data_IF_732845837816
#
_entry.id   IF_732845837816
#
_cell.length_a   1.000
_cell.length_b   1.000
_cell.length_c   1.000
_cell.angle_alpha   90.00
_cell.angle_beta   90.00
_cell.angle_gamma   90.00
#
_symmetry.space_group_name_H-M   'P 1'
#
loop_
_entity.id
_entity.type
_entity.pdbx_description
1 polymer ?
#
# COMPACT_ATOMS: atom_id res chain seq x y z
N UNK A 1 -19.81 -46.16 -22.92
CA UNK A 1 -20.28 -45.80 -21.98
C UNK A 1 -20.68 -44.26 -21.66
N UNK A 2 -21.47 -44.06 -22.28
CA UNK A 2 -21.92 -42.39 -21.95
C UNK A 2 -22.22 -41.75 -20.57
N UNK A 3 -21.13 -41.36 -20.16
CA UNK A 3 -21.78 -40.53 -18.66
C UNK A 3 -22.86 -39.38 -18.77
N UNK A 4 -23.64 -39.25 -19.22
CA UNK A 4 -24.38 -38.62 -18.64
C UNK A 4 -23.60 -37.07 -17.81
N UNK A 5 -23.66 -35.63 -18.25
CA UNK A 5 -23.34 -34.93 -17.18
C UNK A 5 -24.92 -34.36 -16.75
N UNK A 6 -25.22 -34.53 -15.62
CA UNK A 6 -26.69 -33.50 -15.01
C UNK A 6 -26.33 -32.01 -14.78
N UNK A 7 -27.51 -31.45 -15.21
CA UNK A 7 -27.16 -29.86 -15.30
C UNK A 7 -26.53 -29.65 -14.08
N UNK A 8 -25.67 -28.37 -14.06
CA UNK A 8 -24.84 -28.01 -12.42
C UNK A 8 -26.20 -27.02 -11.94
N UNK A 9 -26.56 -27.10 -10.60
CA UNK A 9 -27.43 -26.54 -9.94
C UNK A 9 -27.09 -24.92 -10.12
N UNK A 10 -28.02 -24.38 -11.00
CA UNK A 10 -27.83 -22.88 -10.94
C UNK A 10 -28.14 -22.47 -9.47
N UNK A 11 -27.62 -21.68 -8.30
CA UNK A 11 -27.97 -20.97 -7.12
C UNK A 11 -29.07 -19.91 -7.48
N UNK A 12 -29.99 -20.31 -7.16
CA UNK A 12 -31.50 -19.10 -6.98
C UNK A 12 -31.12 -17.92 -6.44
N UNK A 13 -30.14 -16.82 -6.04
CA UNK A 13 -30.08 -15.34 -5.27
C UNK A 13 -31.59 -15.20 -5.26
N UNK A 14 -32.11 -15.44 -4.20
CA UNK A 14 -32.87 -14.48 -3.60
C UNK A 14 -31.94 -13.22 -2.75
N UNK A 15 -31.85 -12.19 -3.31
CA UNK A 15 -31.26 -11.54 -2.85
C UNK A 15 -31.83 -10.65 -1.18
N UNK A 16 -31.11 -11.34 -0.14
CA UNK A 16 -31.55 -11.00 1.03
C UNK A 16 -31.36 -9.59 1.21
N UNK A 17 -31.54 -8.59 0.87
CA UNK A 17 -31.42 -7.34 1.38
C UNK A 17 -32.19 -7.33 3.08
N UNK A 18 -31.49 -6.70 3.90
CA UNK A 18 -31.73 -6.35 5.28
C UNK A 18 -31.40 -4.69 5.32
N UNK A 19 -31.75 -4.05 6.68
CA UNK A 19 -31.45 -2.74 7.02
C UNK A 19 -30.17 -3.17 7.23
N UNK A 20 -29.23 -2.16 7.17
CA UNK A 20 -27.90 -1.86 7.50
C UNK A 20 -28.06 -2.01 9.24
N UNK A 21 -26.61 -2.66 9.72
CA UNK A 21 -26.62 -3.04 10.84
C UNK A 21 -26.24 -1.30 11.20
N UNK A 22 -25.59 -0.89 12.68
CA UNK A 22 -25.50 0.14 12.71
C UNK A 22 -23.64 0.33 12.35
N UNK A 23 -23.39 1.18 11.29
CA UNK A 23 -21.75 1.13 10.76
C UNK A 23 -21.15 1.75 11.61
N UNK A 24 -19.92 1.84 11.65
CA UNK A 24 -18.79 2.44 12.54
C UNK A 24 -17.96 3.33 11.23
N UNK A 25 -16.61 4.34 11.73
CA UNK A 25 -16.08 4.86 10.69
C UNK A 25 -14.54 3.83 10.99
N UNK A 26 -14.54 3.47 12.16
CA UNK A 26 -13.07 2.59 12.01
C UNK A 26 -13.53 1.57 11.50
N UNK A 27 -15.05 0.51 11.27
CA UNK A 27 -15.11 -0.55 10.55
C UNK A 27 -15.02 -0.43 9.56
N UNK A 28 -15.33 0.50 8.84
CA UNK A 28 -15.15 0.30 7.13
C UNK A 28 -13.69 1.58 6.67
N UNK A 29 -12.89 1.79 7.52
CA UNK A 29 -11.86 2.46 7.08
C UNK A 29 -10.83 1.71 6.59
N UNK A 30 -10.54 2.07 5.57
CA UNK A 30 -9.23 1.06 4.76
C UNK A 30 -9.75 0.16 4.00
N UNK A 31 -11.40 0.12 3.82
CA UNK A 31 -11.99 -1.25 3.47
C UNK A 31 -12.33 -0.98 1.59
N UNK A 32 -12.43 -1.94 0.85
CA UNK A 32 -12.72 -1.82 -0.87
C UNK A 32 -13.73 -1.95 -0.97
N UNK A 33 -14.36 -1.35 -2.36
CA UNK A 33 -15.91 -1.57 -2.60
C UNK A 33 -15.66 -1.55 -4.20
N UNK A 34 -16.62 -2.28 -4.78
CA UNK A 34 -16.90 -1.59 -6.22
C UNK A 34 -18.35 -0.95 -6.07
N UNK A 35 -18.56 0.24 -6.61
CA UNK A 35 -19.52 1.12 -6.57
C UNK A 35 -20.05 0.95 -8.19
N UNK A 36 -21.65 0.71 -8.09
CA UNK A 36 -22.82 0.09 -9.33
C UNK A 36 -23.70 1.15 -8.80
N UNK A 37 -24.34 1.34 -10.20
CA UNK A 37 -25.88 2.23 -10.23
C UNK A 37 -26.75 0.66 -10.69
N UNK A 38 -27.87 0.49 -10.19
CA UNK A 38 -28.39 -0.46 -10.90
C UNK A 38 -29.50 -0.02 -12.46
N UNK A 39 -29.31 1.30 -12.48
CA UNK A 39 -29.66 1.93 -13.51
C UNK A 39 -28.46 2.00 -14.80
N UNK A 40 -27.14 2.44 -14.45
CA UNK A 40 -26.14 2.33 -15.47
C UNK A 40 -24.97 1.59 -15.17
N UNK A 41 -25.00 0.55 -14.24
CA UNK A 41 -24.15 -0.78 -13.99
C UNK A 41 -22.79 0.14 -13.45
N UNK A 42 -21.87 -0.67 -13.44
CA UNK A 42 -20.40 -0.19 -13.11
C UNK A 42 -20.05 1.26 -12.89
N UNK A 43 -19.78 1.92 -11.70
CA UNK A 43 -19.26 3.11 -11.79
C UNK A 43 -17.94 3.26 -11.50
N UNK A 44 -17.62 2.63 -10.71
CA UNK A 44 -16.15 2.03 -10.23
C UNK A 44 -15.51 0.52 -9.56
N UNK A 45 -14.61 -0.21 -10.81
CA UNK A 45 -14.36 -0.99 -10.17
C UNK A 45 -13.44 -1.41 -8.67
N UNK A 46 -12.90 -0.62 -8.13
CA UNK A 46 -12.29 -0.41 -7.12
C UNK A 46 -12.30 0.78 -6.35
N UNK A 47 -12.65 1.21 -5.33
CA UNK A 47 -12.36 2.47 -4.47
C UNK A 47 -12.55 1.57 -2.78
N UNK A 48 -11.57 2.46 -2.30
CA UNK A 48 -11.64 2.68 -1.37
C UNK A 48 -11.86 3.59 -0.03
N UNK A 49 -12.71 3.05 1.32
CA UNK A 49 -13.31 3.92 2.01
C UNK A 49 -11.79 4.73 3.02
N UNK A 50 -11.16 5.52 2.54
CA UNK A 50 -9.85 5.61 3.09
C UNK A 50 -9.83 6.14 4.03
N UNK A 51 -8.97 6.39 4.99
CA UNK A 51 -8.67 7.30 5.97
C UNK A 51 -9.37 7.94 5.81
N UNK A 52 -9.32 9.54 7.01
CA UNK A 52 -9.81 11.29 7.23
C UNK A 52 -11.05 10.98 6.19
N UNK A 53 -11.98 9.82 6.05
CA UNK A 53 -13.20 10.17 5.40
C UNK A 53 -12.87 10.48 4.02
N UNK A 54 -11.46 10.11 3.43
CA UNK A 54 -11.52 10.24 1.91
C UNK A 54 -11.73 9.24 0.98
N UNK A 55 -12.51 9.19 0.09
CA UNK A 55 -12.52 8.56 -1.36
C UNK A 55 -11.24 8.31 -1.85
N UNK A 56 -11.06 6.91 -1.73
CA UNK A 56 -9.53 6.29 -2.92
C UNK A 56 -9.69 5.85 -3.70
N UNK A 57 -8.86 5.81 -4.47
CA UNK A 57 -9.53 5.28 -6.01
C UNK A 57 -10.52 5.75 -7.13
N UNK A 58 -11.43 6.57 -6.44
CA UNK A 58 -12.33 7.00 -7.36
C UNK A 58 -12.11 8.53 -6.95
N UNK A 59 -11.70 9.30 -8.31
CA UNK A 59 -11.65 10.76 -7.70
C UNK A 59 -12.77 11.50 -8.76
N UNK A 60 -14.10 11.86 -7.97
CA UNK A 60 -15.10 12.36 -8.67
C UNK A 60 -15.83 13.57 -7.60
N UNK A 61 -15.60 14.91 -7.78
CA UNK A 61 -16.43 15.49 -7.39
C UNK A 61 -17.87 15.29 -6.36
N UNK A 62 -18.43 14.53 -7.61
CA UNK A 62 -19.58 14.11 -6.84
C UNK A 62 -19.60 13.11 -5.83
N UNK A 63 -18.89 12.85 -5.21
CA UNK A 63 -17.83 11.60 -4.28
C UNK A 63 -16.55 11.62 -4.26
N UNK A 64 -16.11 12.50 -2.83
CA UNK A 64 -14.97 13.25 -2.74
C UNK A 64 -14.57 12.62 -1.39
N UNK A 65 -15.45 12.46 -0.21
CA UNK A 65 -15.85 11.89 0.96
C UNK A 65 -16.25 10.84 1.39
N UNK A 66 -16.44 10.20 2.95
CA UNK A 66 -17.64 9.45 3.59
C UNK A 66 -17.13 9.56 4.76
N UNK A 67 -18.49 9.16 5.13
CA UNK A 67 -18.67 9.41 6.86
C UNK A 67 -19.93 8.46 7.53
N UNK A 68 -19.41 8.02 8.42
CA UNK A 68 -20.78 7.45 8.79
C UNK A 68 -21.90 8.56 9.56
N UNK A 69 -23.03 8.59 9.36
CA UNK A 69 -23.94 9.38 10.16
C UNK A 69 -25.24 8.55 10.72
N UNK A 70 -25.41 8.48 11.93
CA UNK A 70 -26.50 7.66 12.61
C UNK A 70 -26.75 6.67 11.98
N UNK A 71 -25.54 5.99 12.28
CA UNK A 71 -24.66 4.47 12.00
C UNK A 71 -24.79 4.23 10.70
N UNK A 72 -25.00 4.68 9.47
CA UNK A 72 -25.40 4.83 8.03
C UNK A 72 -24.27 5.18 7.20
N UNK A 73 -23.65 5.20 6.34
CA UNK A 73 -22.22 5.11 5.49
C UNK A 73 -23.13 6.16 4.39
N UNK A 74 -22.54 7.34 4.86
CA UNK A 74 -22.73 8.37 3.35
C UNK A 74 -21.60 9.17 2.82
N UNK A 75 -21.81 8.94 1.41
CA UNK A 75 -21.10 9.63 0.55
C UNK A 75 -21.56 10.82 0.44
N UNK A 76 -20.08 11.64 0.24
CA UNK A 76 -20.48 13.43 0.06
C UNK A 76 -19.34 13.73 -1.13
N UNK A 77 -20.42 14.88 -1.65
CA UNK A 77 -19.40 15.50 -2.87
C UNK A 77 -18.52 16.42 -2.06
N UNK A 78 -17.61 17.31 -3.08
CA UNK A 78 -16.82 18.48 -2.82
C UNK A 78 -17.63 19.13 -2.30
N UNK A 79 -18.57 19.55 -2.32
CA UNK A 79 -19.29 20.96 -1.37
C UNK A 79 -19.59 20.35 0.21
N UNK A 80 -19.54 18.97 0.23
CA UNK A 80 -19.71 18.61 1.74
C UNK A 80 -21.26 18.17 1.99
N UNK A 81 -21.87 17.83 0.55
CA UNK A 81 -23.44 17.49 0.56
C UNK A 81 -23.46 16.62 0.50
N UNK A 82 -24.45 15.55 1.37
CA UNK A 82 -24.62 13.99 0.68
C UNK A 82 -25.28 13.31 -0.29
N UNK A 83 -24.26 12.74 -0.68
CA UNK A 83 -24.12 12.08 -2.70
C UNK A 83 -25.57 11.43 -2.59
N UNK A 84 -25.05 10.12 -1.44
CA UNK A 84 -25.59 8.79 -1.32
C UNK A 84 -25.80 8.12 0.34
N UNK A 85 -27.06 8.15 0.35
CA UNK A 85 -27.31 7.20 1.83
C UNK A 85 -27.15 5.85 1.70
N UNK A 86 -26.55 5.04 2.52
CA UNK A 86 -26.68 3.64 2.56
C UNK A 86 -27.48 3.23 3.71
N UNK A 87 -28.69 2.64 3.55
CA UNK A 87 -29.30 1.80 4.72
C UNK A 87 -29.75 0.59 4.56
N UNK A 88 -29.21 0.14 3.55
CA UNK A 88 -29.91 -1.55 3.19
C UNK A 88 -28.05 -2.26 3.10
N UNK A 89 -28.31 -3.32 3.78
CA UNK A 89 -27.30 -4.49 3.68
C UNK A 89 -27.18 -5.85 3.02
N UNK A 90 -26.87 -6.86 2.79
CA UNK A 90 -26.52 -7.88 2.62
C UNK A 90 -25.33 -8.57 3.22
N UNK A 91 -25.44 -9.57 4.24
CA UNK A 91 -24.53 -10.02 4.90
C UNK A 91 -24.28 -11.39 4.89
N UNK A 92 -23.35 -11.76 4.69
CA UNK A 92 -22.51 -13.57 4.52
C UNK A 92 -21.79 -13.95 5.91
N UNK A 93 -22.04 -14.65 6.28
CA UNK A 93 -21.00 -15.30 7.69
C UNK A 93 -20.84 -14.00 8.43
N UNK A 94 -22.16 -13.59 8.84
CA UNK A 94 -21.55 -12.31 9.63
C UNK A 94 -20.86 -10.71 9.07
N UNK A 95 -20.56 -10.75 7.79
CA UNK A 95 -19.62 -10.20 6.97
C UNK A 95 -20.82 -9.00 6.07
N UNK A 96 -20.61 -7.95 6.31
CA UNK A 96 -21.46 -7.17 5.42
C UNK A 96 -20.30 -7.26 3.81
N UNK A 97 -20.87 -7.81 2.88
CA UNK A 97 -20.81 -8.08 1.66
C UNK A 97 -20.85 -7.11 0.29
N UNK A 98 -22.54 -6.44 0.94
CA UNK A 98 -23.15 -5.13 -0.26
C UNK A 98 -23.64 -4.23 1.13
N UNK A 99 -23.40 -2.90 0.33
CA UNK A 99 -24.34 -1.92 0.88
C UNK A 99 -25.19 -1.45 -0.37
N UNK A 100 -26.83 -1.29 0.13
CA UNK A 100 -27.11 -0.70 -0.69
C UNK A 100 -27.69 0.90 -0.13
N UNK A 101 -27.49 1.97 -1.41
CA UNK A 101 -28.26 3.55 -0.85
C UNK A 101 -29.03 4.30 -1.86
N UNK A 102 -29.12 4.94 -1.44
CA UNK A 102 -29.67 6.18 -2.70
C UNK A 102 -29.42 7.52 -2.25
N UNK A 103 -29.77 8.37 -3.37
CA UNK A 103 -29.17 9.84 -3.59
C UNK A 103 -28.72 10.50 -5.74
N UNK A 104 -28.15 11.11 -5.47
CA UNK A 104 -27.50 11.42 -6.85
C UNK A 104 -26.37 11.56 -6.48
N UNK A 105 -25.17 11.14 -7.31
CA UNK A 105 -24.20 11.03 -7.83
C UNK A 105 -23.78 11.55 -9.01
N UNK A 106 -23.26 12.39 -9.43
CA UNK A 106 -23.05 13.64 -10.66
C UNK A 106 -24.38 14.12 -10.98
N UNK A 107 -25.30 13.63 -12.39
CA UNK A 107 -26.40 13.98 -12.83
C UNK A 107 -27.36 12.49 -12.59
N UNK A 108 -26.88 11.56 -11.70
CA UNK A 108 -27.85 10.14 -12.01
C UNK A 108 -28.07 10.34 -10.65
N UNK A 109 -29.62 9.96 -10.60
CA UNK A 109 -30.38 9.81 -9.01
C UNK A 109 -30.82 8.24 -9.47
N UNK A 110 -30.10 7.90 -8.74
CA UNK A 110 -30.33 6.23 -8.60
C UNK A 110 -30.49 5.16 -7.32
N UNK A 111 -30.62 3.93 -7.38
CA UNK A 111 -30.08 3.18 -6.07
C UNK A 111 -28.58 2.49 -6.70
N UNK A 112 -27.90 2.90 -5.49
CA UNK A 112 -26.25 2.76 -5.80
C UNK A 112 -25.97 1.78 -4.78
N UNK A 113 -25.30 0.92 -5.36
CA UNK A 113 -24.51 -0.41 -4.30
C UNK A 113 -23.34 -0.41 -4.52
N UNK A 114 -22.72 -0.51 -3.05
CA UNK A 114 -21.36 -0.97 -2.83
C UNK A 114 -21.12 -2.26 -2.35
N UNK A 115 -20.38 -2.55 -3.14
CA UNK A 115 -19.85 -4.28 -3.24
C UNK A 115 -18.49 -4.93 -2.50
N UNK A 116 -17.83 -5.12 -1.55
CA UNK A 116 -17.09 -5.54 -1.13
C UNK A 116 -16.68 -6.14 -1.57
N UNK A 117 -15.39 -5.61 -1.95
CA UNK A 117 -14.11 -6.35 -2.90
C UNK A 117 -12.88 -6.29 -2.31
N UNK A 118 -11.98 -7.17 -2.91
CA UNK A 118 -10.74 -7.48 -2.96
C UNK A 118 -10.25 -6.78 -3.48
N UNK A 119 -8.81 -5.97 -3.13
CA UNK A 119 -7.77 -5.87 -4.50
C UNK A 119 -7.60 -6.83 -5.36
N UNK A 120 -8.01 -6.47 -7.27
CA UNK A 120 -8.04 -7.32 -8.36
C UNK A 120 -6.78 -8.04 -8.69
N UNK A 121 -6.62 -8.95 -8.75
CA UNK A 121 -5.67 -10.21 -9.50
C UNK A 121 -4.54 -8.98 -10.52
N UNK A 122 -3.44 -9.22 -9.98
CA UNK A 122 -2.57 -8.48 -11.33
C UNK A 122 -2.33 -9.25 -12.45
N UNK A 123 -2.78 -8.58 -13.50
CA UNK A 123 -3.06 -8.49 -15.37
C UNK A 123 -1.94 -9.15 -16.16
N UNK A 124 -0.77 -9.77 -15.31
CA UNK A 124 0.45 -10.22 -16.66
C UNK A 124 0.43 -11.57 -15.66
N UNK A 125 0.91 -11.92 -14.55
CA UNK A 125 1.26 -13.18 -13.67
C UNK A 125 0.33 -13.46 -12.73
N UNK A 126 -0.30 -13.20 -12.59
CA UNK A 126 -1.28 -13.83 -10.88
C UNK A 126 -0.78 -14.70 -10.61
N UNK A 127 -0.29 -14.73 -9.64
CA UNK A 127 -0.20 -16.47 -8.34
C UNK A 127 -1.53 -16.77 -8.07
N UNK A 128 -2.11 -18.10 -8.49
CA UNK A 128 -3.55 -18.38 -7.84
C UNK A 128 -3.80 -18.36 -6.51
N UNK A 129 -5.04 -17.73 -6.20
CA UNK A 129 -5.26 -17.49 -4.85
C UNK A 129 -4.44 -19.01 -3.82
N UNK A 130 -4.86 -20.31 -3.89
CA UNK A 130 -4.49 -20.84 -3.32
C UNK A 130 -3.16 -21.45 -3.34
N UNK A 131 -2.10 -20.57 -3.81
CA UNK A 131 -0.99 -20.94 -3.47
C UNK A 131 -0.34 -20.02 -2.64
N UNK A 132 -0.10 -20.84 -0.98
CA UNK A 132 0.40 -19.64 -0.32
C UNK A 132 1.77 -18.90 -0.25
N UNK A 133 1.55 -17.62 0.31
CA UNK A 133 2.47 -16.59 -0.03
C UNK A 133 2.81 -16.10 1.59
N UNK A 134 3.62 -17.11 2.17
CA UNK A 134 3.93 -16.97 3.64
C UNK A 134 6.07 -17.28 3.57
N UNK A 135 6.41 -16.37 4.02
CA UNK A 135 7.80 -16.62 4.60
C UNK A 135 8.12 -17.58 5.77
N UNK A 136 9.43 -18.34 5.52
CA UNK A 136 9.59 -18.66 6.78
C UNK A 136 10.53 -18.10 7.54
N UNK A 137 11.18 -17.78 8.43
CA UNK A 137 12.01 -16.88 9.23
C UNK A 137 12.67 -18.17 9.93
N UNK A 138 14.46 -17.99 9.38
CA UNK A 138 15.31 -18.36 9.48
C UNK A 138 15.64 -17.73 11.29
N UNK A 139 15.41 -16.40 11.49
CA UNK A 139 16.10 -15.39 12.72
C UNK A 139 14.42 -14.99 12.69
N UNK A 140 14.55 -14.95 14.07
CA UNK A 140 12.82 -14.15 14.52
C UNK A 140 13.23 -13.29 15.93
N UNK A 141 12.87 -12.50 16.20
CA UNK A 141 13.12 -12.24 17.27
C UNK A 141 12.56 -12.40 18.82
N UNK A 142 13.86 -12.40 19.74
CA UNK A 142 13.91 -13.14 20.43
C UNK A 142 13.75 -12.04 22.39
N UNK A 143 13.32 -10.37 21.63
CA UNK A 143 13.30 -9.58 22.43
C UNK A 143 11.86 -8.72 22.68
N UNK A 144 11.35 -8.07 23.27
CA UNK A 144 10.74 -6.94 23.07
C UNK A 144 10.89 -6.09 22.24
N UNK A 145 9.99 -6.22 21.45
CA UNK A 145 9.56 -5.43 19.95
C UNK A 145 10.01 -4.46 19.86
N UNK A 146 11.02 -3.44 19.08
CA UNK A 146 10.96 -1.64 19.09
C UNK A 146 9.18 -1.59 18.21
N UNK A 147 9.15 -0.31 18.66
CA UNK A 147 8.18 0.19 17.79
C UNK A 147 7.98 0.56 16.09
N UNK A 148 8.98 0.12 15.38
CA UNK A 148 9.33 0.79 14.11
C UNK A 148 9.71 -0.19 13.32
N UNK A 149 10.23 -0.89 11.96
CA UNK A 149 10.57 -1.91 11.20
C UNK A 149 11.21 -1.31 9.99
N UNK A 150 12.16 -1.95 9.60
CA UNK A 150 12.79 -1.49 8.21
C UNK A 150 12.92 -2.76 7.57
N UNK A 151 12.45 -3.10 6.46
CA UNK A 151 12.61 -4.59 5.92
C UNK A 151 13.58 -4.41 4.52
N UNK A 152 13.85 -5.11 4.40
CA UNK A 152 14.87 -4.94 3.22
C UNK A 152 15.26 -6.30 2.64
N UNK A 153 14.53 -6.22 1.29
CA UNK A 153 15.00 -7.16 0.24
C UNK A 153 16.61 -7.05 0.02
N UNK A 154 17.34 -7.77 0.51
CA UNK A 154 18.68 -7.70 1.05
C UNK A 154 19.35 -8.85 -0.36
N UNK A 155 20.58 -8.68 -0.95
CA UNK A 155 21.50 -9.24 -1.23
C UNK A 155 23.39 -9.18 -1.11
N UNK A 156 24.23 -9.75 -1.61
CA UNK A 156 25.18 -9.80 -1.25
C UNK A 156 26.24 -8.42 -1.10
N UNK A 157 25.37 -7.86 -1.92
CA UNK A 157 25.92 -6.05 -2.21
C UNK A 157 25.09 -5.17 -1.22
N UNK A 158 24.01 -5.66 -0.24
CA UNK A 158 22.98 -4.59 0.47
C UNK A 158 24.49 -4.03 1.38
N UNK A 159 23.87 -3.02 1.79
CA UNK A 159 24.53 -1.68 2.64
C UNK A 159 23.52 -1.76 3.82
N UNK A 160 22.80 -2.70 4.20
CA UNK A 160 22.22 -2.59 5.47
C UNK A 160 22.81 -3.05 6.64
N UNK A 161 23.96 -3.52 6.84
CA UNK A 161 24.91 -3.72 7.84
C UNK A 161 25.60 -2.50 8.21
N UNK A 162 25.74 -1.23 7.00
CA UNK A 162 26.28 -0.01 7.52
C UNK A 162 25.53 0.68 8.20
N UNK A 163 24.11 0.46 8.07
CA UNK A 163 22.88 1.34 9.01
C UNK A 163 23.13 1.04 10.91
N UNK A 164 23.69 -0.33 10.89
CA UNK A 164 23.94 -0.37 12.37
C UNK A 164 25.05 -0.12 12.56
N UNK A 165 26.13 0.58 11.95
CA UNK A 165 27.37 0.63 12.55
C UNK A 165 27.15 2.32 13.25
N UNK A 166 28.31 2.34 14.12
CA UNK A 166 27.86 3.57 14.97
C UNK A 166 26.70 3.89 16.02
N UNK A 167 25.84 3.25 16.02
CA UNK A 167 24.50 3.45 16.89
C UNK A 167 24.45 2.09 17.70
N UNK A 168 24.46 2.29 18.77
CA UNK A 168 24.33 1.43 20.48
C UNK A 168 23.15 0.86 19.71
N UNK A 169 23.06 -0.37 20.28
CA UNK A 169 21.45 -0.99 20.19
C UNK A 169 20.54 -0.42 21.19
N UNK A 170 20.99 0.18 22.51
CA UNK A 170 20.19 0.81 23.62
C UNK A 170 19.59 2.00 22.89
N UNK A 171 20.22 2.82 21.81
CA UNK A 171 19.91 3.98 20.95
C UNK A 171 18.68 3.62 20.06
N UNK A 172 18.56 2.55 19.44
CA UNK A 172 18.04 2.06 18.02
C UNK A 172 16.40 1.97 18.21
N UNK A 173 16.33 2.37 17.72
CA UNK A 173 14.65 2.65 17.90
C UNK A 173 13.68 1.48 17.17
N UNK A 174 14.17 1.14 16.46
CA UNK A 174 13.72 0.24 14.91
C UNK A 174 14.76 -1.25 15.19
N UNK A 175 13.76 -2.27 15.10
CA UNK A 175 14.53 -3.32 14.25
C UNK A 175 14.41 -3.81 12.43
N UNK A 176 15.34 -4.18 12.28
CA UNK A 176 15.59 -4.97 10.60
C UNK A 176 14.77 -6.17 10.60
N UNK A 177 14.13 -6.14 9.53
CA UNK A 177 13.74 -8.10 8.96
C UNK A 177 14.60 -7.90 7.37
N UNK A 178 15.55 -8.93 7.43
CA UNK A 178 15.98 -8.91 5.93
C UNK A 178 15.41 -9.91 5.33
N UNK A 179 14.48 -9.99 4.33
CA UNK A 179 14.41 -10.76 3.23
C UNK A 179 15.53 -10.98 2.37
N UNK A 180 16.36 -12.08 1.99
CA UNK A 180 17.52 -12.20 1.13
C UNK A 180 17.15 -12.96 0.20
N UNK A 181 17.55 -11.80 -1.58
CA UNK A 181 16.85 -12.76 -2.43
C UNK A 181 18.29 -13.39 -3.20
N UNK A 182 19.22 -13.42 -2.35
CA UNK A 182 20.28 -14.06 -3.32
C UNK A 182 20.14 -15.83 -3.19
N UNK A 183 21.09 -16.41 -4.02
CA UNK A 183 20.36 -17.85 -4.06
C UNK A 183 21.66 -18.92 -3.46
N UNK A 184 22.55 -17.77 -3.02
CA UNK A 184 23.80 -17.74 -1.97
C UNK A 184 23.24 -18.23 -0.64
N UNK A 185 23.99 -18.73 0.49
CA UNK A 185 23.56 -18.94 1.79
C UNK A 185 23.37 -17.11 2.10
N UNK A 186 22.50 -17.22 2.93
CA UNK A 186 22.46 -15.44 3.54
C UNK A 186 23.77 -14.84 4.40
N UNK A 187 24.30 -14.63 4.12
CA UNK A 187 25.64 -13.60 4.79
C UNK A 187 24.87 -12.25 5.19
N UNK A 188 24.86 -11.83 6.88
CA UNK A 188 24.92 -11.26 7.43
C UNK A 188 25.67 -10.38 8.29
N UNK A 189 25.88 -8.94 7.84
CA UNK A 189 27.43 -8.18 8.14
C UNK A 189 26.96 -8.01 9.92
N UNK A 190 25.91 -8.00 10.24
CA UNK A 190 25.26 -7.61 11.57
C UNK A 190 23.89 -8.01 11.58
N UNK A 191 23.79 -8.37 13.40
CA UNK A 191 22.39 -9.23 14.05
C UNK A 191 21.63 -8.54 13.25
N UNK A 192 20.44 -9.68 12.82
CA UNK A 192 19.13 -8.59 12.74
C UNK A 192 17.48 -9.31 13.49
N UNK A 193 16.64 -8.70 13.11
CA UNK A 193 15.72 -10.03 14.25
C UNK A 193 14.90 -10.41 13.44
N UNK A 194 14.78 -10.21 12.00
CA UNK A 194 14.40 -11.31 11.54
C UNK A 194 14.91 -11.11 10.05
N UNK A 195 15.19 -12.86 10.23
CA UNK A 195 15.78 -12.78 8.47
C UNK A 195 14.77 -13.91 7.74
N UNK A 196 14.84 -13.97 6.34
CA UNK A 196 13.90 -14.92 5.42
C UNK A 196 14.75 -14.76 4.64
N UNK A 197 15.02 -16.84 4.13
CA UNK A 197 15.84 -16.66 2.47
C UNK A 197 14.62 -16.90 1.45
N UNK A 198 14.77 -16.23 0.48
CA UNK A 198 13.30 -15.76 -0.64
C UNK A 198 14.51 -15.83 -1.77
N UNK A 199 14.99 -16.68 -2.42
CA UNK A 199 16.31 -16.57 -3.29
C UNK A 199 14.82 -16.34 -4.55
N UNK A 200 15.81 -15.49 -5.75
CA UNK A 200 15.56 -14.95 -6.67
C UNK A 200 13.56 -14.47 -7.30
N UNK A 201 13.36 -14.04 -5.84
CA UNK A 201 12.16 -13.13 -5.57
C UNK A 201 12.28 -11.57 -5.83
N UNK A 202 11.81 -10.70 -6.43
CA UNK A 202 11.65 -9.26 -6.79
C UNK A 202 11.16 -8.74 -5.31
N UNK A 203 11.61 -7.58 -4.73
CA UNK A 203 11.52 -6.65 -4.30
C UNK A 203 10.04 -6.62 -3.31
N UNK A 204 8.84 -6.10 -4.09
CA UNK A 204 7.24 -6.19 -3.98
C UNK A 204 6.77 -7.64 -3.57
N UNK A 205 7.19 -8.18 -4.39
CA UNK A 205 6.78 -10.21 -4.10
C UNK A 205 7.41 -10.48 -2.71
N UNK A 206 8.82 -10.26 -2.65
CA UNK A 206 9.31 -10.81 -1.34
C UNK A 206 9.07 -10.08 -0.34
N UNK A 207 8.54 -8.55 -0.36
CA UNK A 207 8.16 -7.97 1.17
C UNK A 207 6.29 -8.63 1.12
N UNK A 208 5.87 -8.57 0.03
CA UNK A 208 3.93 -9.28 0.21
C UNK A 208 4.49 -10.24 0.96
N UNK A 209 5.38 -11.78 0.87
CA UNK A 209 5.60 -12.79 1.46
C UNK A 209 5.67 -13.06 2.70
N UNK A 210 6.57 -11.92 3.28
CA UNK A 210 7.07 -11.37 4.85
C UNK A 210 5.54 -11.05 5.56
N UNK A 211 4.66 -10.38 4.98
CA UNK A 211 3.72 -10.03 5.54
C UNK A 211 2.29 -10.49 5.23
N UNK A 212 2.35 -11.90 5.60
CA UNK A 212 1.36 -12.63 5.37
C UNK A 212 0.05 -12.58 6.78
N UNK A 213 -0.76 -12.93 7.24
CA UNK A 213 -1.57 -12.47 7.66
C UNK A 213 -1.61 -12.57 9.40
N UNK A 214 -0.98 -13.25 10.12
CA UNK A 214 -0.19 -13.71 11.13
C UNK A 214 0.87 -13.34 11.80
N UNK A 215 1.92 -12.89 10.19
CA UNK A 215 2.92 -12.65 10.41
C UNK A 215 3.31 -11.89 11.58
N UNK A 216 4.60 -11.78 12.35
CA UNK A 216 5.05 -10.78 13.27
C UNK A 216 5.21 -9.64 13.27
N UNK A 217 5.58 -9.21 11.69
CA UNK A 217 5.58 -7.91 11.46
C UNK A 217 4.79 -6.78 11.06
N UNK A 218 3.31 -7.43 11.54
CA UNK A 218 1.60 -6.55 11.14
C UNK A 218 1.87 -6.33 12.93
N UNK A 219 3.25 -5.94 13.84
CA UNK A 219 3.16 -5.52 15.36
C UNK A 219 4.18 -4.58 15.48
N UNK A 220 4.00 -4.01 14.47
CA UNK A 220 4.96 -2.77 14.25
C UNK A 220 4.00 -1.19 13.80
N UNK A 221 4.75 -0.44 14.37
CA UNK A 221 4.10 0.89 14.22
C UNK A 221 4.19 1.60 12.71
N UNK A 222 5.12 1.82 12.44
CA UNK A 222 6.39 2.29 11.31
C UNK A 222 7.30 1.28 11.01
N UNK A 223 7.14 1.37 8.98
CA UNK A 223 7.51 0.20 8.27
C UNK A 223 8.23 1.05 7.18
N UNK A 224 9.46 0.67 7.13
CA UNK A 224 10.15 1.50 6.42
C UNK A 224 10.78 0.39 5.16
N UNK A 225 10.69 0.69 3.63
CA UNK A 225 10.84 -0.45 2.96
C UNK A 225 11.80 -0.06 1.95
N UNK A 226 12.98 0.65 2.31
CA UNK A 226 14.07 0.53 1.33
C UNK A 226 14.77 -0.19 0.09
N UNK A 227 15.28 -0.24 -0.27
CA UNK A 227 16.09 -0.34 -1.54
C UNK A 227 17.52 -0.90 -0.60
N UNK A 228 18.25 -1.96 -1.13
CA UNK A 228 19.45 -2.56 -0.19
C UNK A 228 20.82 -1.72 -0.46
N UNK A 229 21.05 -0.33 -1.35
CA UNK A 229 21.78 0.39 -1.99
C UNK A 229 21.97 1.59 -1.11
N UNK A 230 21.09 1.95 -0.45
CA UNK A 230 20.82 3.58 0.32
C UNK A 230 21.81 3.14 1.53
N UNK A 231 22.79 4.33 1.47
CA UNK A 231 23.65 4.75 2.31
C UNK A 231 22.56 5.89 3.35
N UNK A 232 22.55 5.79 4.65
CA UNK A 232 21.91 6.34 5.60
C UNK A 232 22.60 5.83 7.21
N UNK A 233 22.93 6.60 8.12
CA UNK A 233 23.05 6.13 9.18
C UNK A 233 21.76 5.61 9.87
N UNK A 234 21.92 4.86 11.39
CA UNK A 234 21.06 4.17 11.93
C UNK A 234 20.40 5.82 13.26
N UNK A 235 20.92 6.70 12.67
CA UNK A 235 20.42 7.94 13.52
C UNK A 235 19.49 8.33 12.63
N UNK A 236 19.58 8.35 11.48
CA UNK A 236 19.04 8.91 10.77
C UNK A 236 17.63 8.60 10.31
N UNK A 237 17.83 7.13 10.39
CA UNK A 237 16.66 6.09 10.80
C UNK A 237 15.91 6.19 11.61
N UNK A 238 16.68 6.50 12.66
CA UNK A 238 15.40 6.69 14.06
C UNK A 238 14.82 8.17 13.79
N UNK A 239 15.51 9.05 13.24
CA UNK A 239 14.76 10.59 12.54
C UNK A 239 13.81 10.55 12.14
N UNK A 240 14.18 9.35 11.25
CA UNK A 240 12.52 8.88 9.98
C UNK A 240 11.63 8.57 10.81
N UNK A 241 11.41 7.57 11.24
CA UNK A 241 10.80 7.05 11.96
C UNK A 241 9.93 8.27 13.11
N UNK A 242 10.63 8.98 13.68
CA UNK A 242 10.24 10.05 15.11
C UNK A 242 9.07 10.87 14.19
N UNK A 243 10.05 11.75 12.86
CA UNK A 243 9.30 12.67 12.24
C UNK A 243 7.78 11.55 11.64
N UNK A 244 7.91 10.64 10.68
CA UNK A 244 7.02 9.86 10.47
C UNK A 244 5.84 9.83 11.55
N UNK A 245 6.11 9.38 12.68
CA UNK A 245 5.19 9.21 13.95
C UNK A 245 4.95 10.97 14.19
N UNK A 246 5.42 11.84 14.80
CA UNK A 246 5.38 13.02 14.96
C UNK A 246 4.42 14.14 14.29
N UNK A 247 4.30 13.56 12.92
CA UNK A 247 3.67 14.34 11.83
C UNK A 247 2.38 13.34 11.52
N UNK A 248 2.16 12.30 11.94
CA UNK A 248 1.06 11.28 11.67
C UNK A 248 0.93 10.69 10.43
N UNK A 249 2.11 10.57 9.55
CA UNK A 249 2.09 10.51 8.21
C UNK A 249 1.45 9.16 7.98
N UNK A 250 1.29 8.94 6.87
CA UNK A 250 0.51 7.45 6.37
C UNK A 250 1.63 6.86 5.57
N UNK A 251 2.30 7.82 4.40
CA UNK A 251 3.00 7.28 3.50
C UNK A 251 4.24 8.47 3.53
N UNK A 252 5.60 8.34 3.94
CA UNK A 252 6.53 9.16 3.63
C UNK A 252 8.06 8.87 3.49
N UNK A 253 8.94 9.70 2.96
CA UNK A 253 10.20 9.17 2.47
C UNK A 253 11.39 10.05 2.93
N UNK A 254 12.50 9.55 3.34
CA UNK A 254 13.73 10.83 3.33
C UNK A 254 13.81 11.52 1.77
N UNK A 255 14.57 12.59 1.56
CA UNK A 255 14.90 12.99 0.75
C UNK A 255 16.27 12.68 -0.09
N UNK A 256 15.79 12.60 -1.26
CA UNK A 256 17.92 11.93 -1.69
C UNK A 256 18.63 12.92 -1.81
N UNK A 257 20.05 13.05 -1.72
CA UNK A 257 20.92 13.70 -1.85
C UNK A 257 21.25 14.03 -3.40
N UNK A 258 21.50 15.02 -4.00
CA UNK A 258 22.08 15.48 -5.32
C UNK A 258 23.22 15.63 -5.45
N UNK A 259 24.52 15.11 -4.54
CA UNK A 259 25.90 14.96 -3.86
C UNK A 259 26.34 13.93 -4.81
N UNK A 260 27.67 14.15 -4.70
CA UNK A 260 28.37 13.01 -5.96
C UNK A 260 28.68 11.50 -5.30
N UNK A 261 28.34 10.53 -6.23
CA UNK A 261 27.92 9.32 -5.71
C UNK A 261 26.46 8.58 -5.19
N UNK A 262 25.50 10.03 -5.80
CA UNK A 262 24.19 9.76 -5.41
C UNK A 262 23.14 9.80 -6.69
N UNK A 263 22.34 8.86 -7.21
CA UNK A 263 21.54 9.04 -7.91
C UNK A 263 20.25 8.82 -8.49
N UNK A 264 19.60 9.81 -7.85
CA UNK A 264 17.68 9.99 -7.63
C UNK A 264 17.63 10.36 -9.05
N UNK A 265 16.10 9.56 -9.14
CA UNK A 265 15.69 10.12 -10.59
C UNK A 265 14.53 11.14 -10.30
N UNK A 266 13.72 11.30 -9.59
CA UNK A 266 12.71 12.23 -9.38
C UNK A 266 13.29 13.29 -8.76
N UNK A 267 12.75 14.58 -9.39
CA UNK A 267 13.19 15.85 -9.20
C UNK A 267 12.49 16.23 -8.03
N UNK A 268 11.27 15.53 -7.63
CA UNK A 268 10.71 15.88 -6.55
C UNK A 268 11.03 15.35 -5.13
N UNK A 269 12.09 14.23 -5.16
CA UNK A 269 12.43 13.60 -3.92
C UNK A 269 13.69 14.06 -3.75
N UNK A 270 14.45 15.38 -4.29
CA UNK A 270 15.78 15.52 -4.16
C UNK A 270 15.19 16.19 -2.66
N UNK A 271 16.63 15.88 -2.24
CA UNK A 271 16.79 17.11 -0.98
C UNK A 271 16.78 18.59 -1.02
N UNK A 272 15.69 19.22 -0.41
CA UNK A 272 16.01 20.86 -0.52
C UNK A 272 16.77 21.40 0.94
N UNK A 273 17.78 21.92 0.86
CA UNK A 273 18.80 22.75 1.56
C UNK A 273 17.98 23.37 2.59
N UNK A 274 17.89 23.37 3.90
CA UNK A 274 17.63 24.06 5.45
C UNK A 274 15.85 23.40 5.48
N UNK A 275 15.78 22.58 4.86
CA UNK A 275 14.11 22.02 4.85
C UNK A 275 13.77 21.38 5.87
N UNK A 276 12.65 21.14 6.30
CA UNK A 276 11.72 20.33 7.16
C UNK A 276 11.27 19.16 6.38
N UNK A 277 9.59 19.46 6.78
CA UNK A 277 8.99 18.26 6.45
C UNK A 277 8.46 19.16 5.09
N UNK A 278 8.05 18.30 3.82
CA UNK A 278 7.48 18.96 2.71
C UNK A 278 6.58 17.85 2.22
N UNK A 279 5.33 18.19 2.34
CA UNK A 279 3.70 17.16 1.94
C UNK A 279 3.74 17.43 0.50
N UNK A 280 4.10 15.99 0.26
CA UNK A 280 3.74 16.07 -1.43
C UNK A 280 2.66 14.82 -1.83
N UNK A 281 2.31 14.76 -2.88
CA UNK A 281 1.95 13.82 -3.46
C UNK A 281 2.42 12.28 -4.33
N UNK A 282 3.67 12.37 -4.11
CA UNK A 282 4.50 11.12 -4.47
C UNK A 282 5.22 10.90 -3.71
N UNK A 283 5.79 9.36 -3.05
CA UNK A 283 6.88 8.85 -2.86
C UNK A 283 7.12 7.61 -3.44
N UNK A 284 8.17 7.29 -3.59
CA UNK A 284 8.88 6.88 -4.23
C UNK A 284 9.00 5.43 -3.90
N UNK A 285 8.56 4.13 -4.77
CA UNK A 285 8.49 2.74 -4.50
C UNK A 285 9.90 2.43 -4.05
N UNK A 286 11.27 3.17 -4.16
CA UNK A 286 12.56 2.45 -3.27
C UNK A 286 12.67 2.78 -2.20
N UNK A 287 12.41 3.85 -1.52
CA UNK A 287 12.24 3.87 0.40
C UNK A 287 11.21 4.54 0.48
N UNK A 288 9.57 3.99 0.66
CA UNK A 288 8.63 4.34 1.06
C UNK A 288 8.74 3.81 2.75
N UNK A 289 8.43 4.67 3.42
CA UNK A 289 7.62 4.77 5.39
C UNK A 289 6.70 4.88 5.13
N UNK A 290 5.66 3.40 5.33
CA UNK A 290 4.21 3.21 5.64
C UNK A 290 4.13 3.63 7.15
N UNK A 291 2.90 3.99 7.91
CA UNK A 291 2.19 3.76 8.72
C UNK A 291 1.81 2.33 8.32
N UNK A 292 1.33 1.57 9.52
CA UNK A 292 1.34 0.67 9.55
C UNK A 292 -0.11 0.28 8.94
N UNK A 293 -1.64 0.98 9.52
CA UNK A 293 -2.41 1.27 8.73
C UNK A 293 -2.52 1.37 7.25
N UNK A 294 -1.38 2.37 6.84
CA UNK A 294 -1.79 2.93 5.51
C UNK A 294 -0.76 1.28 4.62
N UNK A 295 0.07 0.40 5.02
CA UNK A 295 0.30 -0.47 4.13
C UNK A 295 -0.68 -1.77 4.56
N UNK A 296 -1.24 -2.12 5.63
CA UNK A 296 -2.62 -2.69 5.40
C UNK A 296 -3.20 -2.41 3.88
N UNK A 297 -3.42 -1.52 3.67
CA UNK A 297 -4.81 -0.69 2.86
C UNK A 297 -3.83 -1.26 1.36
N UNK A 298 -2.17 -0.90 1.44
CA UNK A 298 -1.26 -0.79 0.23
C UNK A 298 -1.27 -2.44 -0.09
N UNK A 299 -0.94 -3.79 1.07
CA UNK A 299 -0.06 -4.49 0.99
C UNK A 299 -0.50 -5.07 -0.02
N UNK A 300 -1.92 -5.28 -0.69
CA UNK A 300 -2.10 -6.46 -1.67
C UNK A 300 -1.76 -6.48 -2.90
N UNK A 301 -1.47 -4.97 -3.06
CA UNK A 301 -0.61 -4.85 -4.56
C UNK A 301 0.58 -4.89 -4.64
N UNK A 302 1.12 -5.54 -4.11
CA UNK A 302 2.69 -5.84 -3.75
C UNK A 302 3.20 -7.30 -4.54
N UNK A 303 1.68 -8.25 -4.15
CA UNK A 303 1.62 -9.52 -4.13
C UNK A 303 2.18 -9.81 -5.58
N UNK A 304 1.78 -9.26 -6.62
CA UNK A 304 2.51 -10.13 -7.73
C UNK A 304 3.29 -9.09 -8.57
N UNK A 305 4.02 -7.76 -8.15
CA UNK A 305 4.34 -6.93 -9.14
C UNK A 305 5.66 -7.45 -8.94
N UNK A 306 6.24 -7.29 -9.91
CA UNK A 306 7.26 -7.50 -10.84
C UNK A 306 8.50 -6.01 -10.70
N UNK A 307 7.72 -5.23 -11.47
CA UNK A 307 8.62 -4.12 -11.45
C UNK A 307 8.62 -3.21 -10.21
N UNK A 308 7.28 -3.06 -9.85
CA UNK A 308 6.89 -2.46 -8.86
C UNK A 308 6.52 -1.12 -9.26
N UNK A 309 6.75 -0.47 -10.57
CA UNK A 309 6.08 0.60 -11.15
C UNK A 309 4.89 0.62 -11.17
N UNK A 310 5.03 2.16 -10.94
CA UNK A 310 3.13 2.40 -10.63
C UNK A 310 2.80 2.33 -9.52
N UNK A 311 3.09 1.20 -8.43
CA UNK A 311 3.10 1.46 -6.88
C UNK A 311 2.98 2.51 -6.20
N UNK A 312 3.82 3.53 -6.40
CA UNK A 312 3.98 5.33 -6.24
C UNK A 312 3.21 6.01 -6.45
N UNK A 313 2.48 5.58 -7.56
CA UNK A 313 0.92 6.22 -8.12
C UNK A 313 -0.37 5.99 -7.28
N UNK A 314 -0.16 4.52 -7.14
CA UNK A 314 -1.26 3.79 -6.63
C UNK A 314 -1.12 3.76 -5.12
N UNK A 315 -0.69 3.74 -4.63
CA UNK A 315 -0.59 4.00 -2.59
C UNK A 315 -1.00 5.15 -2.37
N UNK A 316 -1.02 6.71 -2.90
CA UNK A 316 -1.43 7.73 -2.52
C UNK A 316 -3.29 7.70 -3.20
N UNK A 317 -3.04 7.22 -4.23
CA UNK A 317 -4.56 6.63 -4.98
C UNK A 317 -5.42 6.31 -3.58
N UNK A 318 -5.16 5.01 -2.88
CA UNK A 318 -5.91 4.26 -2.23
C UNK A 318 -5.82 4.83 -0.64
N UNK A 319 -5.09 5.85 -0.50
CA UNK A 319 -5.12 6.39 0.68
C UNK A 319 -5.96 7.79 0.26
N UNK A 320 -6.80 8.17 -0.69
CA UNK A 320 -7.79 9.26 -0.56
C UNK A 320 -6.62 10.06 -0.99
N UNK A 321 -5.36 10.33 -1.67
CA UNK A 321 -4.57 11.15 -1.79
C UNK A 321 -4.51 12.68 -0.42
N UNK A 322 -3.70 11.73 0.97
CA UNK A 322 -3.81 12.89 2.13
C UNK A 322 -2.70 13.62 1.84
N UNK A 323 -3.45 14.83 1.87
CA UNK A 323 -2.37 16.38 1.55
C UNK A 323 -1.37 16.75 2.77
N UNK A 324 -2.07 16.26 4.28
CA UNK A 324 -1.37 16.42 5.32
C UNK A 324 -0.47 15.06 5.61
N UNK A 325 -0.67 14.12 5.45
CA UNK A 325 -0.70 12.75 6.18
C UNK A 325 0.62 11.98 4.85
N UNK A 326 1.07 13.04 3.68
CA UNK A 326 2.16 12.35 3.17
C UNK A 326 3.21 13.16 2.49
N UNK A 327 4.28 13.13 2.58
CA UNK A 327 5.55 13.74 2.98
C UNK A 327 7.11 13.43 2.71
N UNK A 328 7.58 14.46 1.78
CA UNK A 328 9.30 14.06 1.90
C UNK A 328 10.13 14.71 3.12
N UNK A 329 10.89 13.65 3.99
CA UNK A 329 11.81 14.45 5.14
C UNK A 329 13.03 15.34 4.63
N UNK A 330 13.26 16.64 4.49
CA UNK A 330 14.17 16.80 3.96
C UNK A 330 15.61 17.40 5.12
N UNK A 331 15.32 16.64 6.42
CA UNK A 331 15.91 16.84 7.49
C UNK A 331 17.34 16.42 7.17
N UNK A 332 17.46 15.29 6.14
CA UNK A 332 18.65 14.09 6.12
C UNK A 332 18.69 14.06 4.72
N UNK A 333 19.69 13.76 3.70
CA UNK A 333 19.74 13.72 2.36
C UNK A 333 20.24 12.06 2.53
N UNK A 334 19.84 11.24 1.89
CA UNK A 334 19.93 9.66 1.74
C UNK A 334 20.55 9.63 0.29
N UNK A 335 22.15 8.90 0.16
CA UNK A 335 22.30 8.60 -0.85
C UNK A 335 21.90 7.07 -1.59
N UNK A 336 21.68 7.62 -2.84
CA UNK A 336 21.34 6.14 -3.62
C UNK A 336 22.01 5.74 -4.67
N UNK A 337 22.58 4.71 -4.18
CA UNK A 337 24.52 4.67 -4.24
C UNK A 337 24.82 3.55 -5.91
N UNK A 338 23.76 3.39 -6.38
CA UNK A 338 24.18 2.58 -7.57
C UNK A 338 22.57 3.03 -8.53
N UNK A 339 23.11 3.18 -9.88
CA UNK A 339 22.28 3.96 -10.61
C UNK A 339 21.37 2.50 -11.22
N UNK A 340 19.97 3.14 -11.60
CA UNK A 340 19.25 2.02 -12.61
C UNK A 340 20.22 1.61 -13.20
N UNK A 341 19.60 -0.49 -13.23
CA UNK A 341 20.37 -1.25 -13.38
C UNK A 341 20.35 -0.79 -15.32
N UNK A 342 21.42 -1.10 -15.95
CA UNK A 342 21.56 -0.89 -17.99
C UNK A 342 20.65 -2.35 -18.20
N UNK A 343 20.19 -3.09 -17.59
CA UNK A 343 19.88 -4.02 -18.04
C UNK A 343 18.26 -4.19 -18.09
N UNK A 344 17.25 -2.72 -17.69
CA UNK A 344 16.49 -3.01 -16.90
C UNK A 344 15.55 -2.68 -18.16
N UNK A 345 14.65 -3.68 -18.27
CA UNK A 345 13.58 -3.37 -19.38
C UNK A 345 12.36 -2.43 -18.91
N UNK A 346 12.72 -1.19 -19.58
CA UNK A 346 11.30 0.13 -19.20
C UNK A 346 10.61 -0.17 -19.78
N UNK A 347 10.40 -1.25 -20.64
CA UNK A 347 9.26 -0.79 -21.76
C UNK A 347 8.05 -1.88 -21.18
N UNK A 348 9.44 -2.76 -20.67
CA UNK A 348 7.83 -4.26 -20.08
C UNK A 348 7.65 -3.68 -18.41
N UNK A 349 8.20 -2.54 -17.92
CA UNK A 349 7.87 -2.07 -16.60
C UNK A 349 6.66 -1.25 -16.86
N UNK A 350 6.73 -0.34 -17.80
CA UNK A 350 5.49 1.12 -18.28
C UNK A 350 4.66 -0.62 -19.08
N UNK A 351 4.71 -0.97 -19.34
CA UNK A 351 3.47 -2.19 -20.04
C UNK A 351 2.84 -2.85 -18.65
N UNK A 352 3.78 -3.24 -17.64
CA UNK A 352 3.27 -4.17 -16.63
C UNK A 352 2.65 -2.75 -15.77
N UNK A 353 2.89 -1.74 -15.32
CA UNK A 353 2.37 -0.44 -14.74
C UNK A 353 0.90 0.04 -15.30
N UNK A 354 1.04 0.34 -16.83
CA UNK A 354 -0.38 0.35 -17.33
C UNK A 354 -1.68 -0.40 -17.64
N UNK A 355 -0.99 -2.14 -17.34
CA UNK A 355 -1.83 -3.29 -17.00
C UNK A 355 -2.60 -3.11 -15.79
N UNK A 356 -1.71 -2.87 -14.62
CA UNK A 356 -1.97 -2.49 -13.54
C UNK A 356 -3.01 -1.59 -12.96
N UNK A 357 -2.55 -0.72 -13.83
CA UNK A 357 -3.41 0.62 -13.49
C UNK A 357 -5.35 0.52 -13.90
N UNK A 358 -5.31 -0.19 -15.52
CA UNK A 358 -6.20 -0.51 -15.95
C UNK A 358 -7.28 -1.82 -15.12
N UNK A 359 -6.58 -2.45 -14.64
CA UNK A 359 -7.17 -2.99 -13.71
C UNK A 359 -7.68 -2.36 -12.39
N UNK A 360 -7.36 -1.58 -11.42
CA UNK A 360 -7.73 -1.20 -10.67
C UNK A 360 -8.90 0.35 -11.12
N UNK A 361 -9.42 0.57 -12.34
CA UNK A 361 -9.54 1.48 -12.83
C UNK A 361 -8.87 3.14 -12.56
N UNK A 362 -7.31 2.75 -12.75
CA UNK A 362 -6.97 4.04 -12.11
C UNK A 362 -6.52 5.01 -13.46
N UNK A 363 -7.19 6.05 -12.99
CA UNK A 363 -6.52 6.97 -14.58
C UNK A 363 -4.87 8.02 -13.68
N UNK A 364 -3.76 7.84 -14.20
CA UNK A 364 -2.81 9.00 -14.06
C UNK A 364 -2.82 10.01 -14.22
N UNK A 365 -2.67 10.61 -13.38
CA UNK A 365 -2.34 12.29 -13.20
C UNK A 365 -1.35 12.57 -13.43
N UNK A 366 -0.62 13.45 -14.43
CA UNK A 366 0.93 13.53 -14.67
C UNK A 366 1.89 14.54 -12.64
N UNK A 367 2.40 14.05 -12.27
CA UNK A 367 2.98 14.66 -11.05
C UNK A 367 4.20 15.90 -11.19
N UNK A 368 4.14 16.88 -11.05
CA UNK A 368 5.78 17.56 -11.77
C UNK A 368 6.47 17.51 -10.97
N UNK A 369 7.58 17.07 -11.29
CA UNK A 369 8.88 16.75 -10.45
C UNK A 369 8.72 14.71 -10.63
N UNK A 370 8.39 14.36 -11.37
CA UNK A 370 8.41 12.89 -11.61
C UNK A 370 8.49 12.38 -13.21
N UNK A 371 9.60 11.85 -13.62
CA UNK A 371 9.81 11.57 -14.26
C UNK A 371 8.64 10.49 -14.84
#
# INVERSE_FOLDING_TARGET
>A
MTIAAGPLATPSASDNWMKAPALSQESLSGSFWRLSSLDTGEISPFLVLAPEGRIGNFFNPAVEYWHVFDGHLCLVNADGQPSAIFTAAQIEDGRIVALGGRGTIGSTNALFILTATDHPEHPIRATPKSMPRRAEFLVAAQRPRRPNLVVVPAGAGSLHGQWQEGIADSKRNWDICVGYYGTERPFLPAAVEYLAHLPQKRKFKLIYDLFYAESPLWGYDRIWLPDDDLLISGEEINRMFHLSRLHELDLCQPALSTGEGSHPTHPITFQKPGGGLRHEPFIEIMCPLFSRRALKICIESFRDSESGYGLDHLWPSFLGRPQTRMAILDQFGVKHTRPIATNYNLGVALAEQQAVFATYGFQLQPIPGVL
#
